data_IF_962205902624
#
_entry.id   IF_962205902624
#
_cell.length_a   1.000
_cell.length_b   1.000
_cell.length_c   1.000
_cell.angle_alpha   90.00
_cell.angle_beta   90.00
_cell.angle_gamma   90.00
#
_symmetry.space_group_name_H-M   'P 1'
#
loop_
_entity.id
_entity.type
_entity.pdbx_description
1 polymer ?
#
# COMPACT_ATOMS: atom_id res chain seq x y z
N UNK A 1 -14.56 -1.72 -2.50
CA UNK A 1 -14.47 -2.78 -2.06
C UNK A 1 -14.60 -3.88 -2.76
N UNK A 2 -13.57 -5.10 -2.78
CA UNK A 2 -13.82 -5.87 -3.84
C UNK A 2 -15.13 -6.66 -2.93
N UNK A 3 -15.15 -7.81 -3.69
CA UNK A 3 -16.17 -8.62 -3.05
C UNK A 3 -15.47 -9.44 -2.30
N UNK A 4 -15.35 -9.95 -1.18
CA UNK A 4 -14.79 -10.95 -0.63
C UNK A 4 -14.74 -12.41 -1.46
N UNK A 5 -13.37 -12.80 -1.31
CA UNK A 5 -13.08 -14.09 -2.14
C UNK A 5 -13.41 -15.14 -1.62
N UNK A 6 -13.83 -16.03 -2.87
CA UNK A 6 -14.58 -17.69 -2.24
C UNK A 6 -14.15 -18.25 -1.12
N UNK A 7 -14.79 -18.84 -0.60
CA UNK A 7 -14.19 -20.02 0.69
C UNK A 7 -12.64 -18.65 1.98
N UNK A 8 -12.90 -17.52 1.22
CA UNK A 8 -11.74 -16.63 2.00
C UNK A 8 -10.26 -16.78 1.58
N UNK A 9 -10.48 -17.52 0.55
CA UNK A 9 -9.17 -17.76 -0.15
C UNK A 9 -9.12 -16.81 -1.13
N UNK A 10 -7.59 -16.30 -1.27
CA UNK A 10 -7.56 -14.61 -1.90
C UNK A 10 -6.60 -15.36 -2.91
N UNK A 11 -6.91 -14.92 -3.99
CA UNK A 11 -5.85 -14.98 -5.46
C UNK A 11 -5.21 -13.99 -5.66
N UNK A 12 -5.01 -14.07 -6.81
CA UNK A 12 -3.54 -12.53 -7.68
C UNK A 12 -4.80 -11.73 -7.93
N UNK A 13 -5.98 -11.96 -8.56
CA UNK A 13 -7.01 -11.28 -9.32
C UNK A 13 -7.94 -10.61 -8.33
N UNK A 14 -7.89 -10.76 -6.82
CA UNK A 14 -8.58 -10.53 -5.75
C UNK A 14 -7.57 -9.64 -4.88
N UNK A 15 -6.85 -10.64 -4.90
CA UNK A 15 -4.92 -9.54 -3.98
C UNK A 15 -5.14 -8.02 -5.21
N UNK A 16 -5.05 -8.38 -6.36
CA UNK A 16 -4.92 -7.02 -6.64
C UNK A 16 -6.05 -5.97 -6.91
N UNK A 17 -7.82 -6.37 -7.29
CA UNK A 17 -8.51 -5.54 -6.60
C UNK A 17 -8.73 -4.78 -5.37
N UNK A 18 -7.90 -6.00 -4.39
CA UNK A 18 -7.81 -5.11 -3.04
C UNK A 18 -6.82 -4.27 -2.54
N UNK A 19 -6.05 -4.52 -2.94
CA UNK A 19 -4.82 -3.56 -3.04
C UNK A 19 -5.34 -1.99 -3.90
N UNK A 20 -5.82 -2.29 -4.93
CA UNK A 20 -6.27 -0.80 -5.95
C UNK A 20 -7.05 -0.19 -4.91
N UNK A 21 -8.68 -1.13 -4.36
CA UNK A 21 -9.42 -0.36 -3.83
C UNK A 21 -8.24 0.16 -1.94
N UNK A 22 -7.81 -0.38 -1.89
CA UNK A 22 -6.90 -0.08 -0.34
C UNK A 22 -6.09 1.17 -0.65
N UNK A 23 -5.65 1.49 -1.91
CA UNK A 23 -4.64 2.50 -2.11
C UNK A 23 -5.20 4.11 -2.20
N UNK A 24 -7.02 3.55 -2.52
CA UNK A 24 -7.73 4.72 -3.06
C UNK A 24 -8.38 5.80 -1.45
N UNK A 25 -7.82 4.69 -0.10
CA UNK A 25 -7.90 5.12 1.46
C UNK A 25 -7.14 5.64 1.82
N UNK A 26 -6.99 6.41 3.12
CA UNK A 26 -6.05 6.86 3.93
C UNK A 26 -5.79 5.74 4.75
N UNK A 27 -4.86 5.47 5.74
CA UNK A 27 -4.18 4.51 6.42
C UNK A 27 -5.20 4.58 7.68
N UNK A 28 -5.88 5.50 8.02
CA UNK A 28 -6.91 5.38 9.49
C UNK A 28 -8.27 5.27 8.48
N UNK A 29 -8.71 5.04 7.43
CA UNK A 29 -10.09 4.64 7.35
C UNK A 29 -10.31 3.75 8.00
N UNK A 30 -10.59 3.24 9.00
CA UNK A 30 -10.52 2.19 9.77
C UNK A 30 -11.77 1.29 10.21
N UNK A 31 -12.09 -0.05 8.97
CA UNK A 31 -13.00 -0.37 9.22
C UNK A 31 -12.59 -1.74 9.52
N UNK A 32 -13.42 -2.67 10.43
CA UNK A 32 -12.62 -3.94 10.27
C UNK A 32 -12.64 -5.09 9.48
N UNK A 33 -13.05 -4.42 8.39
CA UNK A 33 -13.05 -4.62 6.35
C UNK A 33 -11.34 -4.17 6.24
N UNK A 34 -11.05 -3.78 5.86
CA UNK A 34 -9.74 -2.97 5.88
C UNK A 34 -8.83 -3.87 6.64
N UNK A 35 -8.56 -3.91 8.16
CA UNK A 35 -7.94 -5.05 8.38
C UNK A 35 -7.57 -6.54 7.97
N UNK A 36 -8.94 -7.05 8.12
CA UNK A 36 -9.10 -8.20 6.77
C UNK A 36 -8.78 -8.81 5.64
N UNK A 37 -8.45 -7.26 5.03
CA UNK A 37 -8.42 -7.04 3.43
C UNK A 37 -7.07 -7.19 3.41
N UNK A 38 -6.64 -6.10 4.82
CA UNK A 38 -5.03 -5.76 4.43
C UNK A 38 -3.96 -7.49 4.99
N UNK A 39 -4.73 -8.21 6.07
CA UNK A 39 -4.69 -9.68 6.55
C UNK A 39 -4.56 -10.60 5.08
N UNK A 40 -5.57 -10.73 4.26
CA UNK A 40 -5.34 -12.01 3.43
C UNK A 40 -4.28 -11.24 2.30
N UNK A 41 -4.59 -10.40 1.79
CA UNK A 41 -3.27 -9.23 0.85
C UNK A 41 -2.02 -9.77 1.34
N UNK A 42 -1.58 -9.34 2.48
CA UNK A 42 -0.25 -9.76 3.25
C UNK A 42 -0.34 -11.14 3.13
N UNK A 43 -1.07 -11.96 3.68
CA UNK A 43 -0.96 -13.15 3.58
C UNK A 43 -0.42 -13.81 2.04
N UNK A 44 -1.40 -13.47 1.45
CA UNK A 44 -1.14 -13.77 -0.32
C UNK A 44 0.52 -13.37 -0.53
N UNK A 45 0.80 -12.18 -0.53
CA UNK A 45 2.27 -11.78 -0.89
C UNK A 45 3.53 -12.65 -0.13
N UNK A 46 2.96 -12.56 0.99
CA UNK A 46 3.79 -13.41 1.65
C UNK A 46 4.23 -15.02 1.14
N UNK A 47 3.80 -15.46 0.48
CA UNK A 47 3.44 -17.04 0.24
C UNK A 47 3.82 -17.02 -1.93
N UNK A 48 4.13 -15.56 -2.50
CA UNK A 48 4.36 -15.51 -3.65
C UNK A 48 5.81 -15.74 -3.41
N UNK A 49 5.73 -16.76 -4.66
CA UNK A 49 7.12 -16.29 -5.23
C UNK A 49 7.84 -15.64 -6.86
N UNK A 50 6.62 -15.04 -6.92
CA UNK A 50 6.78 -14.30 -7.64
C UNK A 50 7.28 -12.86 -7.37
N UNK A 51 6.70 -12.14 -6.47
CA UNK A 51 6.67 -10.67 -5.68
C UNK A 51 7.12 -10.62 -4.05
N UNK A 52 8.87 -10.19 -4.52
CA UNK A 52 9.56 -9.25 -3.29
C UNK A 52 9.43 -8.19 -3.18
N UNK A 53 9.27 -7.38 -2.87
CA UNK A 53 9.32 -6.22 -1.77
C UNK A 53 10.63 -5.74 -1.43
N UNK A 54 11.32 -4.94 -1.78
CA UNK A 54 12.37 -4.37 -1.05
C UNK A 54 12.42 -2.69 -1.02
N UNK A 55 12.57 -2.52 0.37
CA UNK A 55 12.73 -1.65 0.90
C UNK A 55 13.36 -0.53 1.44
N UNK A 56 14.44 0.22 0.59
CA UNK A 56 15.62 1.22 1.23
C UNK A 56 14.87 2.05 2.08
N UNK A 57 15.02 2.42 3.36
CA UNK A 57 14.21 3.25 4.04
C UNK A 57 14.60 5.13 3.76
N UNK A 58 15.94 4.49 3.37
CA UNK A 58 16.29 5.76 2.52
C UNK A 58 15.96 6.62 1.34
N UNK A 59 15.41 5.63 0.45
CA UNK A 59 14.88 6.21 -0.73
C UNK A 59 13.32 7.03 -0.47
N UNK A 60 13.18 6.62 0.96
CA UNK A 60 11.81 7.36 1.03
C UNK A 60 11.52 8.31 2.49
N UNK A 61 11.67 9.31 2.14
CA UNK A 61 12.13 10.54 3.42
C UNK A 61 11.36 10.71 4.49
N UNK A 62 9.76 10.60 3.35
CA UNK A 62 8.05 10.58 4.44
C UNK A 62 8.16 9.80 5.51
N UNK A 63 9.38 8.33 5.70
CA UNK A 63 8.80 7.54 6.63
C UNK A 63 9.79 7.86 8.31
N UNK A 64 10.66 8.36 7.94
CA UNK A 64 11.47 9.01 9.09
C UNK A 64 10.29 10.12 10.24
N UNK A 65 9.72 10.19 9.74
CA UNK A 65 8.22 11.40 10.04
C UNK A 65 7.56 10.31 10.47
N UNK A 66 6.85 9.71 9.35
CA UNK A 66 5.15 9.28 9.51
C UNK A 66 5.63 7.56 8.98
N UNK A 67 6.36 6.83 9.68
CA UNK A 67 6.50 5.50 9.82
C UNK A 67 4.80 4.45 9.53
N UNK A 68 3.65 5.28 9.83
CA UNK A 68 2.22 4.36 9.45
C UNK A 68 2.10 4.29 7.60
N UNK A 69 3.00 5.03 7.35
CA UNK A 69 3.20 5.08 5.63
C UNK A 69 3.73 3.88 5.43
N UNK A 70 4.49 3.11 5.94
CA UNK A 70 5.00 2.21 5.79
C UNK A 70 4.68 0.93 4.86
N UNK A 71 2.86 0.26 5.55
CA UNK A 71 2.52 -0.69 4.86
C UNK A 71 1.80 -0.01 3.76
N UNK A 72 1.10 0.97 3.97
CA UNK A 72 0.53 1.59 2.19
C UNK A 72 2.08 1.75 0.76
N UNK A 73 3.00 1.81 1.34
CA UNK A 73 4.49 1.91 0.66
C UNK A 73 4.44 0.65 -0.09
N UNK A 74 4.88 -0.69 0.99
CA UNK A 74 4.53 -2.05 0.72
C UNK A 74 3.44 -2.29 -0.66
N UNK A 75 2.07 -1.90 -0.05
CA UNK A 75 0.87 -2.63 -0.78
C UNK A 75 1.29 -2.01 -2.47
N UNK A 76 1.61 -0.57 -2.10
CA UNK A 76 2.25 -0.26 -4.09
C UNK A 76 2.91 -0.49 -4.71
N UNK A 77 3.69 -1.25 -4.30
CA UNK A 77 4.94 -1.79 -4.92
C UNK A 77 4.28 -3.05 -5.15
N UNK A 78 3.94 -4.08 -4.48
CA UNK A 78 3.28 -5.17 -4.72
C UNK A 78 1.79 -5.10 -5.78
N UNK A 79 1.28 -4.16 -5.73
CA UNK A 79 -0.07 -3.66 -6.66
C UNK A 79 0.48 -3.53 -7.90
N UNK A 80 2.06 -2.36 -8.24
CA UNK A 80 2.82 -2.46 -9.20
C UNK A 80 3.45 -3.87 -9.98
N UNK A 81 3.95 -4.31 -8.86
CA UNK A 81 4.45 -5.81 -9.87
C UNK A 81 3.30 -6.47 -10.12
N UNK A 82 2.26 -6.85 -9.44
CA UNK A 82 1.40 -7.55 -10.35
C UNK A 82 1.17 -7.38 -11.36
N UNK A 83 1.40 -5.74 -11.93
CA UNK A 83 0.56 -5.15 -13.26
C UNK A 83 1.74 -5.06 -14.59
N UNK A 84 3.08 -6.01 -13.95
CA UNK A 84 4.11 -5.94 -14.43
C UNK A 84 4.81 -4.61 -15.08
N UNK A 85 4.79 -3.36 -13.68
CA UNK A 85 5.48 -1.91 -14.08
C UNK A 85 6.64 -2.20 -12.91
N UNK A 86 7.04 -1.21 -13.96
CA UNK A 86 8.37 -1.26 -12.80
C UNK A 86 7.96 0.14 -11.76
N UNK A 87 8.77 0.33 -10.53
CA UNK A 87 9.00 1.01 -9.58
C UNK A 87 9.64 2.77 -9.73
N UNK A 88 8.79 3.30 -10.30
CA UNK A 88 9.46 4.76 -10.59
C UNK A 88 9.28 5.45 -9.52
N UNK A 89 10.26 5.72 -8.51
CA UNK A 89 10.21 6.73 -8.15
C UNK A 89 9.29 7.95 -7.36
N UNK A 90 9.44 8.66 -9.02
CA UNK A 90 8.21 9.83 -8.66
C UNK A 90 6.19 9.46 -8.95
N UNK A 91 6.31 8.18 -9.49
CA UNK A 91 4.84 7.64 -9.77
C UNK A 91 4.49 7.18 -8.21
N UNK A 92 5.66 6.72 -7.66
CA UNK A 92 5.07 6.50 -6.10
C UNK A 92 5.10 7.27 -5.11
N UNK A 93 6.20 8.16 -5.22
CA UNK A 93 6.04 9.44 -4.63
C UNK A 93 4.48 10.30 -4.37
N UNK A 94 4.30 10.59 -5.90
CA UNK A 94 2.68 10.63 -6.71
C UNK A 94 1.85 10.07 -5.51
N UNK A 95 1.53 8.59 -5.39
CA UNK A 95 0.60 7.92 -5.07
C UNK A 95 0.67 8.02 -3.67
N UNK A 96 2.03 8.03 -2.96
CA UNK A 96 2.35 8.17 -1.43
C UNK A 96 1.99 9.36 -1.05
N UNK A 97 1.85 10.68 -1.43
CA UNK A 97 1.32 12.16 -1.24
C UNK A 97 -0.34 11.96 -1.29
N UNK A 98 -0.81 11.51 -2.51
CA UNK A 98 -2.17 11.65 -2.35
C UNK A 98 -3.04 10.33 -0.82
N UNK A 99 -2.68 8.87 -0.56
CA UNK A 99 -2.50 8.45 0.79
C UNK A 99 -2.70 9.29 2.04
N UNK A 100 -1.44 9.88 1.93
CA UNK A 100 -0.90 10.80 3.01
C UNK A 100 -1.49 12.09 3.40
N UNK A 101 -2.24 13.01 2.16
CA UNK A 101 -3.18 13.63 2.75
C UNK A 101 -4.31 13.23 3.07
N UNK A 102 -5.06 11.90 2.85
CA UNK A 102 -6.26 11.53 3.56
C UNK A 102 -6.12 11.00 4.76
N UNK A 103 -5.04 10.56 5.32
CA UNK A 103 -4.58 9.28 6.36
C UNK A 103 -4.33 11.16 7.68
N UNK A 104 -5.62 11.00 8.80
CA UNK A 104 -5.70 12.01 9.66
C UNK A 104 -4.40 11.97 10.63
N UNK A 105 -3.43 10.79 10.95
CA UNK A 105 -2.75 10.53 11.51
C UNK A 105 -1.50 11.31 10.98
N UNK A 106 -1.06 11.17 9.96
CA UNK A 106 -0.16 11.53 9.10
C UNK A 106 -0.15 13.17 9.71
N UNK A 107 0.77 13.61 9.64
CA UNK A 107 1.23 15.49 9.89
C UNK A 107 1.45 15.54 8.09
N UNK A 108 0.54 16.05 7.26
CA UNK A 108 1.09 15.70 5.95
C UNK A 108 1.95 17.47 5.57
N UNK A 109 1.47 18.34 6.76
CA UNK A 109 1.90 19.76 6.51
C UNK A 109 4.22 19.61 6.40
N UNK A 110 3.82 18.82 7.14
CA UNK A 110 5.41 18.27 8.26
C UNK A 110 6.51 17.47 6.98
N UNK A 111 5.49 16.68 6.51
CA UNK A 111 6.09 15.70 5.78
C UNK A 111 6.33 16.05 3.56
N UNK A 112 5.39 17.30 3.98
CA UNK A 112 5.10 17.37 2.02
C UNK A 112 5.97 17.51 1.28
N UNK A 113 7.23 18.04 1.73
CA UNK A 113 8.82 18.53 1.06
C UNK A 113 9.60 16.89 0.74
N UNK A 114 9.21 15.93 1.73
CA UNK A 114 9.65 14.37 1.49
C UNK A 114 9.11 13.58 0.00
N UNK A 115 8.17 14.20 -0.27
CA UNK A 115 7.84 13.39 -1.49
C UNK A 115 7.94 14.42 -2.79
N UNK A 116 9.47 13.86 -3.03
CA UNK A 116 10.06 14.53 -4.44
C UNK A 116 10.48 13.12 -5.40
#
# INVERSE_FOLDING_TARGET
MPEWPAEGVADADWVEQALEWRLSKGVDDCGQEMLALDALSLEWVANSTEIQVNIETQDWPFLAVSPELMAPLIQLHVWRMMRGKEIEKEEVNRAMKRIARRTKTVRFREIRSSFN
#
